data_IF_491523925027
#
_entry.id   IF_491523925027
#
_cell.length_a   1.000
_cell.length_b   1.000
_cell.length_c   1.000
_cell.angle_alpha   90.00
_cell.angle_beta   90.00
_cell.angle_gamma   90.00
#
_symmetry.space_group_name_H-M   'P 1'
#
loop_
_entity.id
_entity.type
_entity.pdbx_description
1 polymer ?
#
# COMPACT_ATOMS: atom_id res chain seq x y z
N UNK A 1 54.97 40.53 41.18
CA UNK A 1 55.35 38.82 41.19
C UNK A 1 54.59 38.25 40.27
N UNK A 2 55.68 37.73 38.83
CA UNK A 2 54.99 37.69 37.65
C UNK A 2 54.66 36.09 37.80
N UNK A 3 54.01 35.96 37.32
CA UNK A 3 53.34 34.38 37.25
C UNK A 3 54.44 33.78 35.67
N UNK A 4 54.64 32.12 35.88
CA UNK A 4 55.40 32.00 34.87
C UNK A 4 54.75 31.16 33.86
N UNK A 5 54.70 30.75 32.54
CA UNK A 5 53.73 30.55 31.08
C UNK A 5 53.89 29.00 31.33
N UNK A 6 52.75 28.81 31.03
CA UNK A 6 52.01 27.51 30.88
C UNK A 6 53.17 26.37 30.37
N UNK A 7 52.74 24.94 29.99
CA UNK A 7 53.68 23.81 29.05
C UNK A 7 52.91 23.79 28.40
N UNK A 8 52.72 23.75 26.97
CA UNK A 8 52.88 23.30 25.64
C UNK A 8 52.29 22.12 25.94
N UNK A 9 51.56 21.47 25.56
CA UNK A 9 50.88 20.00 24.93
C UNK A 9 51.45 19.67 23.83
N UNK A 10 51.48 18.36 23.99
CA UNK A 10 52.63 17.80 21.76
C UNK A 10 51.06 17.23 21.13
N UNK A 11 51.88 17.38 20.02
CA UNK A 11 51.41 17.38 18.86
C UNK A 11 51.45 15.74 18.91
N UNK A 12 50.31 15.41 17.83
CA UNK A 12 49.56 14.09 17.32
C UNK A 12 50.47 13.50 16.28
N UNK A 13 51.53 12.11 17.00
CA UNK A 13 52.35 11.68 16.04
C UNK A 13 51.42 10.93 14.35
N UNK A 14 52.10 10.69 13.40
CA UNK A 14 51.62 9.79 12.13
C UNK A 14 52.67 8.87 12.66
N UNK A 15 51.88 7.87 12.38
CA UNK A 15 52.43 6.83 11.76
C UNK A 15 52.53 6.40 10.22
N UNK A 16 53.35 6.67 9.32
CA UNK A 16 53.46 6.39 7.59
C UNK A 16 54.71 4.90 8.18
N UNK A 17 54.46 3.79 7.58
CA UNK A 17 54.74 3.04 6.84
C UNK A 17 54.32 1.59 6.77
N UNK A 18 53.81 1.08 5.49
CA UNK A 18 54.34 -0.15 5.10
C UNK A 18 53.39 -1.23 5.34
N UNK A 19 52.03 -1.58 4.97
CA UNK A 19 51.08 -2.68 4.97
C UNK A 19 51.13 -3.28 3.94
N UNK A 20 51.86 -4.71 3.51
CA UNK A 20 51.33 -5.50 2.02
C UNK A 20 50.01 -5.36 1.92
N UNK A 21 49.92 -5.24 0.52
CA UNK A 21 48.16 -5.26 0.54
C UNK A 21 47.98 -6.95 0.33
N UNK A 22 46.38 -7.22 0.61
CA UNK A 22 46.00 -8.25 0.89
C UNK A 22 45.67 -9.46 -0.12
N UNK A 23 46.42 -10.65 0.25
CA UNK A 23 46.48 -11.72 -1.32
C UNK A 23 45.21 -11.80 -1.49
N UNK A 24 45.16 -11.71 -2.87
CA UNK A 24 43.24 -12.78 -3.63
C UNK A 24 43.49 -13.91 -3.30
N UNK A 25 42.98 -14.53 -3.27
CA UNK A 25 42.59 -16.27 -3.72
C UNK A 25 42.96 -16.38 -5.41
N UNK A 26 43.68 -16.70 -5.81
CA UNK A 26 43.82 -16.87 -7.04
C UNK A 26 42.96 -17.76 -7.62
N UNK A 27 42.08 -17.28 -8.37
CA UNK A 27 41.15 -18.12 -9.48
C UNK A 27 41.92 -19.58 -10.10
N UNK A 28 41.73 -20.59 -9.86
CA UNK A 28 41.85 -21.85 -10.67
C UNK A 28 41.24 -22.85 -10.76
N UNK A 29 39.69 -21.80 -11.22
CA UNK A 29 38.89 -23.13 -11.58
C UNK A 29 39.08 -22.73 -13.26
N UNK A 30 39.02 -23.97 -14.39
CA UNK A 30 39.31 -24.28 -15.79
C UNK A 30 37.81 -23.29 -16.22
N UNK A 31 37.69 -23.02 -17.29
CA UNK A 31 36.99 -22.19 -18.24
C UNK A 31 36.12 -23.41 -18.53
N UNK A 32 34.60 -23.53 -18.35
CA UNK A 32 33.64 -24.11 -18.90
C UNK A 32 34.09 -24.40 -20.34
N UNK A 33 34.41 -25.71 -20.58
CA UNK A 33 34.31 -26.24 -22.05
C UNK A 33 32.94 -26.08 -23.06
N UNK A 34 32.95 -24.64 -24.09
CA UNK A 34 31.89 -24.69 -24.99
C UNK A 34 31.85 -26.07 -25.69
N UNK A 35 30.36 -26.42 -25.91
CA UNK A 35 29.71 -27.43 -27.13
C UNK A 35 29.99 -27.23 -28.22
N UNK A 36 31.00 -27.47 -29.02
CA UNK A 36 31.18 -26.80 -30.29
C UNK A 36 30.14 -26.52 -31.50
N UNK A 37 30.13 -25.61 -32.48
CA UNK A 37 29.68 -25.18 -32.95
C UNK A 37 28.38 -26.27 -33.40
N UNK A 38 27.11 -25.38 -33.09
CA UNK A 38 25.99 -26.15 -34.26
C UNK A 38 25.99 -25.09 -36.00
N UNK A 39 25.84 -25.72 -36.50
CA UNK A 39 25.35 -25.55 -37.91
C UNK A 39 24.45 -24.12 -37.64
N UNK A 40 24.19 -23.22 -38.22
CA UNK A 40 23.05 -22.66 -38.59
C UNK A 40 22.01 -23.25 -39.25
N UNK A 41 20.51 -23.00 -38.93
CA UNK A 41 19.71 -23.44 -39.24
C UNK A 41 19.42 -23.19 -40.66
N UNK A 42 19.79 -23.42 -42.15
CA UNK A 42 18.85 -23.16 -43.67
C UNK A 42 17.76 -22.25 -43.58
N UNK A 43 17.57 -21.45 -43.87
CA UNK A 43 16.06 -20.68 -43.88
C UNK A 43 15.84 -21.58 -45.22
N UNK A 44 14.14 -21.91 -45.43
CA UNK A 44 14.04 -21.93 -46.66
C UNK A 44 14.01 -20.50 -47.20
N UNK A 45 13.95 -20.72 -49.06
CA UNK A 45 14.02 -19.05 -49.49
C UNK A 45 13.25 -17.90 -49.42
N UNK A 46 13.43 -16.94 -49.77
CA UNK A 46 12.59 -15.68 -49.60
C UNK A 46 10.82 -16.03 -50.58
N UNK A 47 10.32 -15.29 -49.38
CA UNK A 47 9.03 -14.90 -49.78
C UNK A 47 8.91 -13.35 -49.68
N UNK A 48 8.39 -13.19 -50.81
CA UNK A 48 8.63 -11.45 -51.17
C UNK A 48 8.06 -11.01 -49.97
N UNK A 49 8.08 -9.50 -50.07
CA UNK A 49 7.76 -8.70 -48.77
C UNK A 49 5.92 -8.09 -49.39
N UNK A 50 5.33 -8.06 -48.67
CA UNK A 50 3.63 -7.12 -49.29
C UNK A 50 4.44 -5.95 -49.68
N UNK A 51 3.68 -5.08 -50.74
CA UNK A 51 3.80 -3.70 -51.06
C UNK A 51 2.97 -3.10 -49.64
N UNK A 52 3.84 -1.90 -49.32
CA UNK A 52 3.54 -1.01 -48.73
C UNK A 52 2.04 -0.05 -49.29
N UNK A 53 0.84 0.09 -48.46
CA UNK A 53 0.20 1.40 -48.70
C UNK A 53 0.72 2.41 -48.47
N UNK A 54 0.77 2.90 -49.44
CA UNK A 54 1.16 4.66 -49.58
C UNK A 54 0.14 5.76 -48.64
N UNK A 55 0.56 6.80 -48.23
CA UNK A 55 0.10 8.15 -48.12
C UNK A 55 -1.40 8.12 -46.97
N UNK A 56 -1.36 8.40 -46.23
CA UNK A 56 -3.18 9.08 -45.52
C UNK A 56 -3.59 9.36 -46.06
N UNK A 57 -5.13 8.82 -46.35
CA UNK A 57 -6.70 9.76 -46.98
C UNK A 57 -6.42 10.92 -45.78
N UNK A 58 -7.09 12.02 -46.68
CA UNK A 58 -7.53 12.82 -46.45
C UNK A 58 -9.14 13.01 -45.20
N UNK A 59 -9.07 13.13 -43.95
CA UNK A 59 -10.13 13.32 -42.90
C UNK A 59 -11.18 13.85 -44.07
N UNK A 60 -12.66 12.86 -43.26
CA UNK A 60 -14.08 13.40 -43.61
C UNK A 60 -14.03 15.03 -43.27
N UNK A 61 -14.75 15.90 -43.95
CA UNK A 61 -15.42 16.79 -43.62
C UNK A 61 -16.24 17.14 -42.02
N UNK A 62 -15.98 17.39 -41.29
CA UNK A 62 -17.04 17.57 -40.14
C UNK A 62 -18.37 17.71 -40.77
N UNK A 63 -19.50 17.70 -40.16
CA UNK A 63 -20.68 18.25 -40.41
C UNK A 63 -20.62 19.83 -39.41
N UNK A 64 -20.74 20.72 -40.10
CA UNK A 64 -20.88 22.20 -39.20
C UNK A 64 -22.48 21.70 -38.25
N UNK A 65 -23.06 21.59 -37.74
CA UNK A 65 -24.42 22.09 -36.90
C UNK A 65 -24.07 22.09 -35.23
N UNK A 66 -23.77 23.08 -34.80
CA UNK A 66 -23.93 23.51 -33.58
C UNK A 66 -25.37 23.06 -32.57
N UNK A 67 -24.86 22.66 -31.57
CA UNK A 67 -25.79 21.71 -30.64
C UNK A 67 -26.06 22.79 -30.01
N UNK A 68 -27.26 23.90 -29.70
CA UNK A 68 -28.07 24.67 -28.56
C UNK A 68 -27.73 24.08 -27.01
N UNK A 69 -27.79 24.82 -26.44
CA UNK A 69 -27.32 24.28 -25.38
C UNK A 69 -28.32 23.77 -23.93
N UNK A 70 -28.50 23.01 -23.36
CA UNK A 70 -29.66 22.46 -22.90
C UNK A 70 -30.40 23.56 -22.16
N UNK A 71 -32.04 23.97 -21.85
CA UNK A 71 -32.28 24.51 -21.12
C UNK A 71 -33.36 23.76 -20.06
N UNK A 72 -32.44 24.20 -19.11
CA UNK A 72 -33.04 23.54 -17.10
C UNK A 72 -34.30 23.77 -17.03
N UNK A 73 -35.58 23.11 -16.79
CA UNK A 73 -36.56 23.92 -16.08
C UNK A 73 -36.70 24.27 -15.04
N UNK A 74 -37.20 25.67 -15.03
CA UNK A 74 -37.43 26.21 -13.81
C UNK A 74 -38.52 26.28 -12.86
N UNK A 75 -39.31 25.41 -12.49
CA UNK A 75 -40.54 25.12 -11.69
C UNK A 75 -40.26 23.77 -10.73
N UNK A 76 -40.63 24.07 -9.70
CA UNK A 76 -40.90 23.05 -8.66
C UNK A 76 -41.86 22.20 -9.15
N UNK A 77 -41.81 21.23 -9.07
CA UNK A 77 -43.29 19.65 -9.19
C UNK A 77 -44.22 20.01 -8.17
N UNK A 78 -45.72 20.17 -8.56
CA UNK A 78 -46.15 20.29 -7.54
C UNK A 78 -46.79 18.80 -7.15
N UNK A 79 -46.71 18.43 -6.32
CA UNK A 79 -47.38 17.38 -5.55
C UNK A 79 -49.40 17.20 -5.45
N UNK A 80 -50.54 16.04 -6.02
CA UNK A 80 -50.89 15.74 -5.88
C UNK A 80 -51.48 15.08 -4.58
N UNK A 81 -52.23 15.67 -4.21
CA UNK A 81 -53.47 14.81 -3.04
C UNK A 81 -53.09 14.30 -1.74
N UNK A 82 -53.52 14.46 -0.32
CA UNK A 82 -53.92 13.91 0.22
C UNK A 82 -53.24 12.70 1.21
N UNK A 83 -53.09 13.51 2.61
CA UNK A 83 -52.33 12.71 3.36
C UNK A 83 -54.05 11.66 4.42
N UNK A 84 -53.30 10.16 4.56
CA UNK A 84 -54.63 9.64 5.19
C UNK A 84 -55.26 9.97 6.25
N UNK A 85 -55.81 10.43 6.99
CA UNK A 85 -56.96 10.83 8.08
C UNK A 85 -56.64 9.73 9.35
N UNK A 86 -56.00 9.99 10.30
CA UNK A 86 -56.44 9.09 11.62
C UNK A 86 -57.11 10.00 12.61
N UNK A 87 -58.19 9.62 13.10
CA UNK A 87 -59.00 10.74 14.06
C UNK A 87 -58.40 10.45 15.73
N UNK A 88 -58.39 11.47 16.09
CA UNK A 88 -58.74 11.88 17.49
C UNK A 88 -57.81 12.24 18.62
N UNK A 89 -58.72 13.09 19.43
CA UNK A 89 -58.31 14.00 20.61
C UNK A 89 -57.04 15.21 20.66
N UNK A 90 -58.23 16.64 20.96
CA UNK A 90 -57.25 17.53 21.43
C UNK A 90 -56.76 18.53 22.52
N UNK A 91 -56.37 18.97 22.49
CA UNK A 91 -56.60 19.91 23.62
C UNK A 91 -54.91 21.35 23.34
N UNK A 92 -55.07 22.12 24.39
CA UNK A 92 -55.16 23.63 23.39
C UNK A 92 -53.40 24.43 23.86
N UNK A 93 -52.98 25.25 22.32
CA UNK A 93 -52.51 26.24 22.74
C UNK A 93 -52.40 27.12 23.25
N UNK A 94 -51.27 27.74 24.49
CA UNK A 94 -51.62 29.16 24.72
C UNK A 94 -50.62 29.87 23.58
N UNK A 95 -50.83 31.44 23.49
CA UNK A 95 -51.03 32.05 22.51
C UNK A 95 -49.62 32.53 22.21
N UNK A 96 -49.65 33.82 20.74
CA UNK A 96 -48.34 33.83 20.23
C UNK A 96 -47.05 34.64 21.72
N UNK A 97 -45.82 34.31 21.53
CA UNK A 97 -45.01 35.40 22.19
C UNK A 97 -44.52 36.53 20.73
N UNK A 98 -44.19 37.31 21.27
CA UNK A 98 -43.98 38.34 19.93
C UNK A 98 -42.19 38.42 19.62
N UNK A 99 -42.45 38.45 18.21
CA UNK A 99 -41.46 37.99 17.72
C UNK A 99 -40.75 39.39 17.84
N UNK A 100 -39.07 38.95 18.04
CA UNK A 100 -38.24 40.10 18.06
C UNK A 100 -37.50 39.84 16.58
N UNK A 101 -37.06 40.85 16.21
CA UNK A 101 -36.50 40.66 14.30
C UNK A 101 -35.52 39.76 13.60
N UNK A 102 -35.81 38.60 13.60
CA UNK A 102 -34.25 37.74 13.24
C UNK A 102 -33.73 38.48 13.04
N UNK A 103 -32.27 38.38 13.43
CA UNK A 103 -30.93 38.77 12.99
C UNK A 103 -30.42 38.19 12.11
N UNK A 104 -30.11 38.59 10.63
CA UNK A 104 -29.67 37.84 9.59
C UNK A 104 -28.81 37.05 9.42
N UNK A 105 -28.68 35.48 8.98
CA UNK A 105 -27.08 35.16 9.18
C UNK A 105 -26.09 35.70 9.14
N UNK A 106 -25.54 35.90 10.18
CA UNK A 106 -24.09 36.49 9.58
C UNK A 106 -23.25 35.27 8.56
N UNK A 107 -22.47 36.43 7.69
CA UNK A 107 -22.05 35.54 6.64
C UNK A 107 -20.90 34.69 7.24
N UNK A 108 -20.71 33.36 7.47
CA UNK A 108 -20.13 32.69 8.01
C UNK A 108 -18.49 33.21 7.10
N UNK A 109 -17.48 33.43 8.61
CA UNK A 109 -15.97 34.15 8.13
C UNK A 109 -15.58 32.77 7.25
N UNK A 110 -15.64 33.60 6.20
CA UNK A 110 -14.55 33.23 5.02
C UNK A 110 -13.57 32.52 5.18
N UNK A 111 -13.84 31.17 5.66
CA UNK A 111 -12.10 30.50 5.73
C UNK A 111 -11.64 30.25 4.25
N UNK A 112 -10.43 31.16 4.17
CA UNK A 112 -9.70 30.86 2.78
C UNK A 112 -9.44 29.35 2.36
N UNK A 113 -9.81 28.91 1.10
CA UNK A 113 -9.62 27.70 0.82
C UNK A 113 -8.03 27.73 1.19
N UNK A 114 -7.46 26.80 2.14
CA UNK A 114 -5.93 26.45 2.22
C UNK A 114 -5.19 26.66 0.74
N UNK A 115 -4.03 27.84 1.02
CA UNK A 115 -3.03 27.88 0.30
C UNK A 115 -2.75 26.35 -0.40
N UNK A 116 -2.85 26.39 -1.75
CA UNK A 116 -2.31 24.56 -2.63
C UNK A 116 -0.83 24.87 -1.94
N UNK A 117 -0.67 24.06 -1.33
CA UNK A 117 0.77 23.52 -1.04
C UNK A 117 1.95 23.78 -2.20
N UNK A 118 2.62 24.57 -1.49
CA UNK A 118 3.87 25.06 -2.87
C UNK A 118 4.55 24.07 -3.56
N UNK A 119 4.59 24.25 -5.24
CA UNK A 119 5.24 23.51 -5.63
C UNK A 119 6.66 23.76 -5.84
N UNK A 120 7.65 23.16 -4.89
CA UNK A 120 8.54 23.12 -5.22
C UNK A 120 9.85 21.89 -5.54
N UNK A 121 9.18 21.54 -6.41
CA UNK A 121 9.36 20.22 -7.32
C UNK A 121 10.64 20.64 -8.27
N UNK A 122 11.76 20.19 -8.34
CA UNK A 122 12.71 20.10 -9.49
C UNK A 122 12.38 19.13 -10.82
N UNK A 123 11.50 19.71 -11.41
CA UNK A 123 11.03 18.75 -13.15
C UNK A 123 12.28 18.77 -13.80
N UNK A 124 13.33 18.28 -13.26
CA UNK A 124 14.15 17.50 -14.84
C UNK A 124 13.92 17.35 -15.87
N UNK A 125 13.08 16.00 -15.98
CA UNK A 125 12.27 15.49 -16.90
C UNK A 125 11.40 16.17 -17.80
N UNK A 126 10.76 17.88 -17.46
CA UNK A 126 9.94 18.14 -17.84
C UNK A 126 10.15 18.47 -19.42
N UNK A 127 9.42 17.54 -20.60
CA UNK A 127 10.00 17.89 -21.92
C UNK A 127 11.36 16.96 -22.68
N UNK A 128 12.03 16.49 -21.85
CA UNK A 128 13.02 15.01 -22.16
C UNK A 128 12.59 14.35 -22.58
N UNK A 129 13.62 13.70 -23.42
CA UNK A 129 13.38 12.52 -23.59
C UNK A 129 13.98 11.29 -22.30
N UNK A 130 12.98 10.51 -21.64
CA UNK A 130 13.13 9.75 -20.98
C UNK A 130 14.41 8.36 -21.06
N UNK A 131 14.87 7.35 -20.30
CA UNK A 131 15.55 6.28 -20.34
C UNK A 131 14.59 5.86 -19.92
N UNK A 132 13.83 4.53 -20.20
CA UNK A 132 12.85 3.26 -19.69
C UNK A 132 14.13 2.08 -19.68
N UNK A 133 13.86 1.30 -18.43
CA UNK A 133 14.36 0.37 -18.24
C UNK A 133 13.32 -0.75 -19.17
N UNK A 134 13.98 -1.89 -19.12
CA UNK A 134 13.73 -2.90 -20.07
C UNK A 134 13.04 -3.67 -19.06
N UNK A 135 13.65 -4.13 -17.70
CA UNK A 135 12.21 -4.26 -16.46
C UNK A 135 12.12 -3.32 -15.63
N UNK A 136 10.85 -3.33 -15.78
CA UNK A 136 9.98 -2.26 -14.79
C UNK A 136 9.96 -2.90 -13.43
N UNK A 137 9.37 -4.23 -13.33
CA UNK A 137 9.38 -4.60 -12.12
C UNK A 137 10.33 -5.88 -12.09
N UNK A 138 9.90 -6.54 -10.65
CA UNK A 138 11.21 -7.18 -9.88
C UNK A 138 10.09 -7.72 -8.92
N UNK A 139 10.80 -8.94 -8.30
CA UNK A 139 10.36 -9.76 -7.15
C UNK A 139 12.03 -9.52 -6.53
N UNK A 140 12.03 -9.23 -5.47
CA UNK A 140 13.38 -8.61 -4.15
C UNK A 140 13.61 -9.73 -3.31
N UNK A 141 14.74 -10.37 -2.92
CA UNK A 141 14.35 -11.24 -1.64
C UNK A 141 13.12 -10.88 -0.28
N UNK A 142 13.19 -9.81 -0.14
CA UNK A 142 12.46 -9.58 0.78
C UNK A 142 10.73 -9.43 0.59
N UNK A 143 10.16 -9.27 -1.18
CA UNK A 143 8.83 -9.63 -1.47
C UNK A 143 8.73 -11.32 -1.55
N UNK A 144 9.84 -12.12 -1.78
CA UNK A 144 9.85 -13.76 -2.08
C UNK A 144 10.08 -14.24 0.02
N UNK A 145 10.61 -13.88 0.31
CA UNK A 145 10.52 -13.66 1.81
C UNK A 145 9.44 -13.66 2.63
N UNK A 146 8.30 -12.88 2.07
CA UNK A 146 7.13 -12.43 2.17
C UNK A 146 6.24 -13.29 1.20
N UNK A 147 6.28 -13.72 0.58
CA UNK A 147 5.76 -15.35 -0.17
C UNK A 147 5.93 -16.69 0.10
N UNK A 148 7.52 -16.56 0.96
CA UNK A 148 7.67 -17.97 1.89
C UNK A 148 6.56 -17.90 2.83
N UNK A 149 6.35 -17.23 3.82
CA UNK A 149 5.86 -17.12 5.11
C UNK A 149 3.98 -17.07 4.90
N UNK A 150 3.79 -17.12 3.64
CA UNK A 150 2.19 -17.51 3.50
C UNK A 150 2.23 -18.64 3.10
N UNK A 151 3.13 -19.45 2.86
CA UNK A 151 3.01 -20.70 2.46
C UNK A 151 1.95 -21.54 3.11
N UNK A 152 2.21 -21.51 4.67
CA UNK A 152 1.53 -22.25 5.76
C UNK A 152 -0.07 -21.88 5.86
N UNK A 153 -0.01 -20.40 5.74
CA UNK A 153 -1.57 -19.55 5.53
C UNK A 153 -2.25 -20.35 3.59
N UNK A 154 -1.49 -20.26 3.46
CA UNK A 154 -1.94 -21.09 2.10
C UNK A 154 -2.34 -22.88 1.32
N UNK A 155 -1.38 -23.52 2.48
CA UNK A 155 -1.81 -24.74 2.70
C UNK A 155 -3.33 -25.12 3.67
N UNK A 156 -3.31 -24.14 4.47
CA UNK A 156 -4.38 -24.07 5.53
C UNK A 156 -5.39 -24.21 4.38
N UNK A 157 -5.77 -23.02 3.34
CA UNK A 157 -7.09 -22.49 2.88
C UNK A 157 -6.89 -23.41 1.89
N UNK A 158 -5.72 -24.48 1.15
CA UNK A 158 -5.94 -25.76 0.04
C UNK A 158 -6.75 -26.41 0.75
N UNK A 159 -6.17 -26.88 2.00
CA UNK A 159 -7.27 -27.85 2.73
C UNK A 159 -8.64 -27.58 3.17
N UNK A 160 -8.75 -26.89 3.61
CA UNK A 160 -10.23 -26.32 3.84
C UNK A 160 -11.19 -25.88 2.27
N UNK A 161 -10.83 -25.22 1.29
CA UNK A 161 -11.27 -25.62 0.04
C UNK A 161 -11.45 -27.21 -0.65
N UNK A 162 -10.45 -27.81 -0.19
CA UNK A 162 -10.37 -29.07 -0.79
C UNK A 162 -11.33 -30.24 0.48
N UNK A 163 -11.45 -29.69 1.29
CA UNK A 163 -12.21 -30.52 2.34
C UNK A 163 -13.92 -30.19 2.01
N UNK A 164 -13.83 -28.85 1.64
CA UNK A 164 -15.57 -28.43 1.28
C UNK A 164 -15.63 -28.95 -0.10
N UNK A 165 -15.20 -28.83 -0.87
CA UNK A 165 -15.41 -28.68 -2.41
C UNK A 165 -15.65 -30.56 -2.65
N UNK A 166 -14.55 -31.07 -2.52
CA UNK A 166 -14.72 -32.67 -2.89
C UNK A 166 -15.97 -33.24 -2.66
N UNK A 167 -16.50 -33.22 -1.00
CA UNK A 167 -17.52 -33.71 -0.43
C UNK A 167 -18.64 -33.24 -1.05
N UNK A 168 -18.95 -31.83 -1.44
CA UNK A 168 -19.76 -31.01 -2.07
C UNK A 168 -20.36 -31.71 -3.34
N UNK A 169 -19.09 -31.64 -4.17
CA UNK A 169 -19.70 -31.77 -5.41
C UNK A 169 -18.90 -33.15 -6.24
N UNK A 170 -18.49 -34.03 -5.21
CA UNK A 170 -17.72 -35.23 -5.79
C UNK A 170 -16.36 -34.97 -6.01
N UNK A 171 -15.31 -36.37 -6.65
CA UNK A 171 -14.29 -35.93 -6.56
C UNK A 171 -14.30 -35.29 -7.98
N UNK A 172 -14.56 -35.32 -9.38
CA UNK A 172 -13.92 -34.46 -10.34
C UNK A 172 -14.22 -33.08 -10.24
N UNK A 173 -15.29 -33.16 -9.68
CA UNK A 173 -16.03 -31.57 -10.37
C UNK A 173 -15.51 -30.89 -8.85
N UNK A 174 -14.79 -31.03 -7.82
CA UNK A 174 -14.41 -30.96 -6.40
C UNK A 174 -13.32 -30.61 -7.10
N UNK A 175 -12.20 -31.19 -7.56
CA UNK A 175 -10.90 -30.95 -7.81
C UNK A 175 -10.84 -29.89 -9.12
N UNK A 176 -11.68 -29.93 -10.22
CA UNK A 176 -12.13 -28.66 -10.82
C UNK A 176 -12.12 -27.50 -10.05
N UNK A 177 -13.25 -27.41 -8.91
CA UNK A 177 -13.30 -26.23 -7.97
C UNK A 177 -12.24 -25.65 -7.34
N UNK A 178 -10.89 -26.74 -7.44
CA UNK A 178 -9.79 -26.37 -6.43
C UNK A 178 -9.10 -25.86 -6.83
N UNK A 179 -9.00 -26.32 -8.77
CA UNK A 179 -8.25 -26.55 -9.52
C UNK A 179 -8.37 -24.69 -10.17
N UNK A 180 -9.63 -24.42 -9.92
CA UNK A 180 -10.29 -23.23 -10.47
C UNK A 180 -9.89 -22.17 -9.44
N UNK A 181 -9.86 -21.96 -7.98
CA UNK A 181 -9.74 -21.81 -6.99
C UNK A 181 -8.23 -21.61 -7.10
N UNK A 182 -6.89 -22.01 -7.35
CA UNK A 182 -5.85 -21.62 -7.40
C UNK A 182 -5.56 -20.93 -8.38
N UNK A 183 -6.53 -21.34 -9.94
CA UNK A 183 -6.05 -19.88 -10.93
C UNK A 183 -6.63 -19.11 -10.95
N UNK A 184 -7.51 -18.73 -9.33
CA UNK A 184 -8.30 -17.82 -9.46
C UNK A 184 -6.74 -16.33 -9.04
N UNK A 185 -6.03 -16.99 -8.57
CA UNK A 185 -4.97 -16.00 -7.84
C UNK A 185 -4.08 -15.13 -8.94
N UNK A 186 -4.40 -15.86 -10.56
CA UNK A 186 -4.11 -15.09 -11.83
C UNK A 186 -4.63 -13.54 -12.02
N UNK A 187 -5.94 -13.54 -11.16
CA UNK A 187 -6.73 -12.19 -10.83
C UNK A 187 -6.12 -11.51 -10.40
N UNK A 188 -4.74 -11.92 -9.32
CA UNK A 188 -4.36 -10.47 -8.66
C UNK A 188 -3.41 -9.64 -9.62
N UNK A 189 -3.33 -10.00 -10.84
CA UNK A 189 -2.27 -9.73 -12.00
C UNK A 189 -3.00 -9.34 -13.06
N UNK A 190 -4.41 -8.82 -12.90
CA UNK A 190 -5.34 -8.58 -13.73
C UNK A 190 -5.71 -7.25 -13.61
N UNK A 191 -5.30 -6.03 -14.42
CA UNK A 191 -5.51 -5.13 -14.29
C UNK A 191 -6.73 -4.63 -14.26
N UNK A 192 -8.09 -4.77 -14.86
CA UNK A 192 -9.30 -4.71 -14.19
C UNK A 192 -10.04 -5.24 -12.88
N UNK A 193 -9.57 -5.93 -12.65
CA UNK A 193 -9.75 -6.71 -11.50
C UNK A 193 -9.15 -6.12 -10.18
N UNK A 194 -7.88 -5.40 -10.60
CA UNK A 194 -7.48 -4.51 -9.58
C UNK A 194 -7.77 -3.31 -9.04
N UNK A 195 -8.20 -2.84 -10.82
CA UNK A 195 -9.00 -1.13 -10.11
C UNK A 195 -10.29 -1.51 -10.18
N UNK A 196 -11.06 -2.72 -10.26
CA UNK A 196 -12.56 -3.39 -9.17
C UNK A 196 -12.41 -3.50 -7.82
N UNK A 197 -11.03 -4.14 -7.10
CA UNK A 197 -10.68 -4.46 -6.13
C UNK A 197 -10.79 -2.89 -5.09
N UNK A 198 -9.53 -2.18 -5.94
CA UNK A 198 -9.16 -0.87 -5.42
C UNK A 198 -10.50 0.54 -5.62
N UNK A 199 -11.60 0.10 -6.13
CA UNK A 199 -12.87 1.10 -6.33
C UNK A 199 -13.71 0.58 -5.26
N UNK A 200 -13.86 -0.67 -5.15
CA UNK A 200 -14.74 -1.26 -4.26
C UNK A 200 -14.27 -1.83 -2.93
N UNK A 201 -13.66 -2.39 -2.46
CA UNK A 201 -12.86 -2.48 -1.54
C UNK A 201 -12.22 -1.97 -0.86
N UNK A 202 -10.95 -1.08 -1.47
CA UNK A 202 -10.58 0.26 -0.74
C UNK A 202 -11.12 1.34 -1.18
N UNK A 203 -12.15 1.57 -1.85
CA UNK A 203 -12.84 2.83 -2.23
C UNK A 203 -11.88 4.21 -2.34
N UNK A 204 -11.14 3.27 -3.43
CA UNK A 204 -10.39 4.63 -4.21
C UNK A 204 -11.48 4.98 -5.32
N UNK A 205 -11.35 6.25 -5.91
CA UNK A 205 -11.44 6.81 -6.63
C UNK A 205 -10.47 7.57 -7.68
N UNK A 206 -11.14 7.85 -9.16
CA UNK A 206 -10.67 8.57 -9.73
C UNK A 206 -10.08 10.01 -9.26
N UNK A 207 -8.87 10.50 -9.96
CA UNK A 207 -8.67 11.83 -9.55
C UNK A 207 -9.29 12.83 -10.08
N UNK A 208 -9.79 13.50 -9.47
CA UNK A 208 -10.53 14.71 -10.08
C UNK A 208 -9.73 15.68 -11.04
N UNK A 209 -9.95 16.53 -12.13
CA UNK A 209 -9.14 17.46 -13.16
C UNK A 209 -8.50 18.18 -12.49
N UNK A 210 -8.70 18.94 -11.46
CA UNK A 210 -7.24 19.75 -10.21
C UNK A 210 -6.76 19.11 -9.81
N UNK A 211 -6.56 18.17 -8.84
CA UNK A 211 -6.11 16.76 -8.27
C UNK A 211 -5.15 15.98 -9.70
N UNK A 212 -5.66 15.94 -10.85
CA UNK A 212 -4.73 15.23 -11.98
C UNK A 212 -4.04 16.36 -12.10
N UNK A 213 -4.34 17.55 -12.15
CA UNK A 213 -3.01 18.48 -12.96
C UNK A 213 -2.09 18.72 -11.94
N UNK A 214 -2.38 18.68 -10.17
CA UNK A 214 -1.15 18.46 -9.30
C UNK A 214 -0.04 17.23 -9.40
N UNK A 215 -0.65 15.98 -9.62
CA UNK A 215 -0.25 14.93 -9.23
C UNK A 215 0.39 13.90 -10.54
N UNK A 216 -0.37 14.55 -11.86
CA UNK A 216 0.52 13.75 -13.15
C UNK A 216 1.76 14.52 -12.37
N UNK A 217 2.29 16.17 -12.96
CA UNK A 217 3.73 16.37 -13.29
C UNK A 217 4.45 15.46 -12.22
N UNK A 218 4.13 15.64 -11.17
CA UNK A 218 4.97 15.24 -10.02
C UNK A 218 5.17 13.44 -9.89
N UNK A 219 4.20 12.87 -10.38
CA UNK A 219 4.51 11.48 -10.90
C UNK A 219 5.00 10.88 -12.20
N UNK A 220 4.99 12.00 -12.89
CA UNK A 220 6.22 11.56 -14.22
C UNK A 220 7.10 12.30 -14.21
N UNK A 221 7.94 13.07 -13.30
CA UNK A 221 8.97 13.36 -12.67
C UNK A 221 9.57 12.07 -11.80
N UNK A 222 8.70 11.61 -11.12
CA UNK A 222 8.95 10.62 -10.09
C UNK A 222 9.67 8.97 -10.84
N UNK A 223 8.50 9.01 -12.06
CA UNK A 223 8.54 7.61 -12.87
C UNK A 223 9.88 7.64 -13.92
N UNK A 224 10.11 9.32 -14.40
CA UNK A 224 11.39 9.50 -15.64
C UNK A 224 12.51 8.87 -14.32
N UNK A 225 12.76 9.59 -13.28
CA UNK A 225 14.20 9.34 -12.59
C UNK A 225 14.15 8.51 -12.10
N UNK A 226 12.75 7.22 -11.84
CA UNK A 226 13.50 5.94 -12.08
C UNK A 226 13.40 4.94 -13.27
N UNK A 227 13.25 5.68 -14.54
CA UNK A 227 13.05 5.19 -15.96
C UNK A 227 12.01 4.34 -16.19
N UNK A 228 11.02 4.71 -15.80
CA UNK A 228 9.68 3.99 -15.45
C UNK A 228 8.93 4.58 -16.36
N UNK A 229 7.99 3.79 -17.29
CA UNK A 229 6.50 4.66 -17.93
C UNK A 229 5.44 5.11 -16.63
N UNK A 230 5.06 6.20 -17.20
CA UNK A 230 4.04 6.91 -16.06
C UNK A 230 2.37 5.82 -15.87
N UNK A 231 2.50 5.32 -17.25
CA UNK A 231 1.14 4.65 -17.62
C UNK A 231 1.16 3.48 -16.78
N UNK A 232 2.40 2.54 -16.86
CA UNK A 232 2.22 1.21 -16.12
C UNK A 232 1.31 1.22 -14.60
N UNK A 233 1.64 2.20 -13.98
CA UNK A 233 0.87 2.09 -12.97
C UNK A 233 -0.45 3.15 -13.15
N UNK A 234 -1.58 3.57 -12.03
CA UNK A 234 -2.87 3.66 -12.37
C UNK A 234 -2.65 4.83 -11.15
N UNK A 235 -2.72 5.84 -10.99
CA UNK A 235 -3.37 6.85 -9.70
C UNK A 235 -4.50 6.85 -9.70
N UNK A 236 -4.85 6.75 -8.56
CA UNK A 236 -5.80 7.16 -7.75
C UNK A 236 -6.13 8.45 -6.06
N UNK A 237 -7.05 8.49 -6.11
CA UNK A 237 -7.05 9.12 -4.78
C UNK A 237 -8.51 8.90 -3.54
N UNK A 238 -7.65 8.43 -2.64
CA UNK A 238 -8.76 8.00 -1.48
C UNK A 238 -9.37 9.86 -0.55
N UNK A 239 -10.19 9.35 -0.30
CA UNK A 239 -10.93 10.60 -0.03
C UNK A 239 -11.00 10.64 1.96
N UNK A 240 -9.35 11.11 2.10
CA UNK A 240 -9.39 11.09 3.91
C UNK A 240 -8.88 12.33 3.68
N UNK A 241 -8.81 12.64 5.57
CA UNK A 241 -8.07 13.58 6.12
C UNK A 241 -6.94 13.45 6.59
N UNK A 242 -6.73 11.98 6.42
CA UNK A 242 -5.24 11.65 7.05
C UNK A 242 -4.16 11.51 6.16
N UNK A 243 -3.29 12.23 6.43
CA UNK A 243 -2.01 11.89 5.54
C UNK A 243 -1.33 10.43 5.30
N UNK A 244 -1.66 9.87 3.94
CA UNK A 244 -1.47 9.00 3.29
C UNK A 244 -1.19 8.52 1.89
N UNK A 245 -0.15 8.22 1.56
CA UNK A 245 -0.34 7.44 0.29
C UNK A 245 0.20 5.85 0.26
N UNK A 246 -0.49 5.24 -0.50
CA UNK A 246 0.02 3.86 -0.71
C UNK A 246 -0.76 2.79 -1.83
N UNK A 247 0.77 2.06 -1.75
CA UNK A 247 0.21 1.14 -3.23
C UNK A 247 -0.65 -0.04 -3.10
N UNK A 248 -1.58 -0.21 -3.73
CA UNK A 248 -2.67 -1.16 -3.93
C UNK A 248 -2.49 -1.98 -4.91
N UNK A 249 -2.65 -3.43 -5.09
CA UNK A 249 -2.74 -4.41 -5.97
C UNK A 249 -0.90 -4.47 -6.46
N UNK A 250 -1.33 -4.56 -7.65
CA UNK A 250 0.18 -4.51 -8.96
C UNK A 250 0.33 -3.00 -8.79
N UNK A 251 -0.70 -2.33 -9.61
CA UNK A 251 -0.49 -1.24 -10.33
C UNK A 251 -1.60 -0.03 -9.72
N UNK A 252 -1.97 0.11 -8.93
CA UNK A 252 -2.63 1.32 -8.03
C UNK A 252 -1.91 1.90 -7.35
N UNK A 253 -1.94 3.21 -7.34
CA UNK A 253 -0.56 4.00 -6.49
C UNK A 253 -2.07 4.81 -5.84
N UNK A 254 -2.37 5.12 -4.76
CA UNK A 254 -3.34 5.91 -3.99
C UNK A 254 -2.72 7.03 -3.28
N UNK A 255 -3.22 8.46 -3.09
CA UNK A 255 -2.77 9.42 -2.16
C UNK A 255 -4.20 9.91 -1.83
N UNK A 256 -4.30 10.35 -0.53
CA UNK A 256 -5.32 10.82 -0.12
C UNK A 256 -5.26 12.35 -0.43
N UNK A 257 -6.81 13.16 -0.70
CA UNK A 257 -6.77 14.45 -0.48
C UNK A 257 -6.35 15.18 0.48
N UNK A 258 -6.01 14.64 1.62
CA UNK A 258 -5.31 15.67 2.59
C UNK A 258 -3.31 15.83 2.09
N UNK A 259 -3.01 14.72 1.59
CA UNK A 259 -1.77 14.53 0.92
C UNK A 259 -1.38 15.27 -0.23
N UNK A 260 -2.73 15.60 -0.88
CA UNK A 260 -2.62 16.10 -2.49
C UNK A 260 -2.84 18.07 -2.05
N UNK A 261 -3.43 18.12 -1.02
CA UNK A 261 -3.51 19.78 -0.83
C UNK A 261 -2.54 20.01 -0.09
N UNK A 262 -2.09 19.76 1.17
CA UNK A 262 -1.07 19.98 2.45
C UNK A 262 0.06 19.88 2.32
N UNK A 263 0.80 18.92 1.39
CA UNK A 263 2.00 18.91 1.38
C UNK A 263 2.47 19.00 0.18
N UNK A 264 3.67 19.55 0.21
CA UNK A 264 4.78 20.07 -1.02
C UNK A 264 4.98 19.17 -1.92
N UNK A 265 4.76 19.89 -3.17
CA UNK A 265 5.29 18.76 -4.06
C UNK A 265 6.27 18.20 -4.09
N UNK A 266 7.68 18.30 -3.95
CA UNK A 266 9.06 17.49 -3.38
C UNK A 266 8.62 16.61 -2.62
N UNK A 267 8.24 16.93 -1.21
CA UNK A 267 7.50 16.12 -0.49
C UNK A 267 6.58 14.69 -0.88
N UNK A 268 5.49 15.47 -1.60
CA UNK A 268 4.88 14.57 -2.39
C UNK A 268 5.53 13.37 -3.47
N UNK A 269 6.15 14.15 -4.03
CA UNK A 269 7.45 12.89 -4.78
C UNK A 269 8.31 11.82 -3.63
N UNK A 270 8.68 12.17 -2.77
CA UNK A 270 9.28 11.33 -1.88
C UNK A 270 8.68 10.57 -1.91
N UNK A 271 7.62 10.45 -1.01
CA UNK A 271 6.25 9.40 -0.81
C UNK A 271 5.70 8.66 -2.09
N UNK A 272 5.47 9.65 -2.97
CA UNK A 272 5.40 8.38 -4.37
C UNK A 272 6.49 7.76 -4.83
N UNK A 273 7.75 8.31 -4.90
CA UNK A 273 9.08 7.80 -4.43
C UNK A 273 9.21 6.42 -4.42
N UNK A 274 8.84 6.49 -3.21
CA UNK A 274 8.86 5.61 -1.97
C UNK A 274 7.52 4.39 -2.07
N UNK A 275 6.51 4.72 -2.67
CA UNK A 275 5.26 4.03 -3.20
C UNK A 275 5.46 3.32 -3.88
N UNK A 276 6.38 3.58 -5.09
CA UNK A 276 7.05 2.84 -6.38
C UNK A 276 8.06 2.12 -5.82
N UNK A 277 8.56 2.21 -4.97
CA UNK A 277 9.69 0.95 -4.17
C UNK A 277 8.83 -0.26 -4.01
N UNK A 278 7.80 0.19 -3.51
CA UNK A 278 6.63 -1.06 -2.79
C UNK A 278 5.98 -2.00 -3.87
N UNK A 279 6.49 -1.39 -4.98
CA UNK A 279 5.70 -1.59 -6.38
C UNK A 279 6.91 -2.55 -7.34
N UNK A 280 7.73 -1.73 -7.37
CA UNK A 280 9.04 -2.32 -8.08
C UNK A 280 9.62 -3.35 -7.37
N UNK A 281 9.55 -3.60 -5.98
CA UNK A 281 10.09 -4.59 -5.37
C UNK A 281 9.06 -5.90 -5.18
N UNK A 282 8.18 -5.60 -5.70
CA UNK A 282 6.76 -6.37 -5.90
C UNK A 282 6.08 -7.29 -4.28
N UNK A 283 6.53 -6.14 -3.41
CA UNK A 283 6.07 -6.33 -2.04
C UNK A 283 4.18 -5.96 -2.15
N UNK A 284 4.09 -5.28 -2.98
CA UNK A 284 2.52 -4.74 -3.30
C UNK A 284 1.70 -5.84 -3.78
N UNK A 285 2.12 -6.81 -5.13
CA UNK A 285 1.64 -7.94 -5.14
C UNK A 285 1.81 -9.21 -4.16
N UNK A 286 2.61 -8.86 -3.70
CA UNK A 286 3.52 -10.80 -3.20
C UNK A 286 2.30 -10.25 -1.83
N UNK A 287 2.11 -9.40 -1.43
CA UNK A 287 0.97 -9.65 0.07
C UNK A 287 -0.19 -9.53 -0.76
N UNK A 288 -0.76 -8.86 -1.93
CA UNK A 288 -1.83 -8.82 -2.27
C UNK A 288 -2.44 -10.75 -2.25
N UNK A 289 -1.58 -11.49 -3.21
CA UNK A 289 -1.33 -12.82 -3.27
C UNK A 289 -1.58 -13.58 -2.43
N UNK A 290 -0.53 -12.88 -1.12
CA UNK A 290 -0.76 -13.69 0.41
C UNK A 290 -1.49 -14.00 0.89
N UNK A 291 -2.49 -12.47 0.85
CA UNK A 291 -3.90 -12.52 1.60
C UNK A 291 -5.04 -13.09 0.85
N UNK A 292 -5.32 -12.96 -0.59
CA UNK A 292 -6.35 -13.76 -1.62
C UNK A 292 -5.86 -15.07 -1.13
N UNK A 293 -4.92 -15.71 -1.76
CA UNK A 293 -5.34 -17.14 -1.06
C UNK A 293 -5.24 -17.73 0.51
N UNK A 294 -4.94 -17.15 1.77
CA UNK A 294 -5.07 -17.51 2.73
C UNK A 294 -6.82 -17.13 3.54
N UNK A 295 -7.40 -16.12 2.34
CA UNK A 295 -8.78 -16.00 3.02
C UNK A 295 -9.97 -16.94 3.07
N UNK A 296 -9.81 -18.55 2.05
CA UNK A 296 -10.74 -19.40 2.80
C UNK A 296 -10.31 -20.12 4.49
N UNK A 297 -8.86 -19.73 4.65
CA UNK A 297 -8.12 -20.43 6.05
C UNK A 297 -9.11 -19.47 7.17
N UNK A 298 -9.01 -18.16 6.66
CA UNK A 298 -9.19 -16.92 7.73
C UNK A 298 -10.59 -17.09 7.69
N UNK A 299 -11.22 -17.20 6.50
CA UNK A 299 -12.98 -17.32 6.98
C UNK A 299 -13.54 -18.70 7.87
N UNK A 300 -12.56 -19.47 7.28
CA UNK A 300 -12.53 -20.67 8.17
C UNK A 300 -12.38 -20.63 9.73
N UNK A 301 -11.35 -20.11 10.10
CA UNK A 301 -11.06 -19.93 11.29
C UNK A 301 -12.04 -18.32 11.66
N UNK A 302 -12.54 -17.33 11.35
CA UNK A 302 -13.16 -16.41 11.68
C UNK A 302 -14.62 -17.04 12.25
N UNK A 303 -15.06 -18.20 11.24
CA UNK A 303 -16.44 -19.32 11.72
C UNK A 303 -16.26 -20.04 12.92
N UNK A 304 -15.09 -20.88 12.31
CA UNK A 304 -15.06 -21.50 14.07
C UNK A 304 -14.62 -21.08 15.59
N UNK A 305 -14.07 -19.86 15.36
CA UNK A 305 -14.01 -19.06 16.32
C UNK A 305 -15.34 -18.34 17.20
N UNK A 306 -16.43 -17.84 15.59
CA UNK A 306 -17.42 -17.45 16.03
C UNK A 306 -18.27 -18.33 17.13
N UNK A 307 -18.56 -19.82 16.25
CA UNK A 307 -19.19 -20.96 17.12
C UNK A 307 -18.92 -21.36 18.40
N UNK A 308 -17.14 -21.47 18.62
CA UNK A 308 -16.57 -21.39 20.05
C UNK A 308 -17.02 -20.82 20.90
N UNK A 309 -16.93 -19.40 20.56
CA UNK A 309 -17.61 -17.68 21.34
C UNK A 309 -19.19 -18.19 21.57
N UNK A 310 -20.10 -18.60 20.78
CA UNK A 310 -21.40 -19.10 20.84
C UNK A 310 -21.69 -20.56 22.01
N UNK A 311 -20.96 -21.17 21.42
CA UNK A 311 -20.77 -22.36 22.17
C UNK A 311 -20.58 -22.38 23.74
N UNK A 312 -19.53 -21.51 24.01
CA UNK A 312 -18.76 -21.07 24.93
C UNK A 312 -20.16 -20.07 26.27
N UNK A 313 -20.81 -19.05 25.16
CA UNK A 313 -21.59 -18.51 25.72
C UNK A 313 -23.18 -19.28 26.12
N UNK A 314 -23.59 -20.17 25.33
CA UNK A 314 -24.42 -20.62 25.69
C UNK A 314 -23.75 -21.34 26.95
N UNK A 315 -23.14 -22.61 27.41
CA UNK A 315 -22.78 -23.53 28.09
C UNK A 315 -22.60 -23.26 29.60
N UNK A 316 -21.91 -21.43 29.17
CA UNK A 316 -21.67 -20.39 30.65
C UNK A 316 -23.32 -20.33 31.25
N UNK A 317 -24.11 -20.40 30.58
CA UNK A 317 -25.97 -19.95 30.88
C UNK A 317 -26.12 -21.19 31.34
N UNK A 318 -25.93 -22.32 31.21
CA UNK A 318 -26.39 -24.05 31.56
C UNK A 318 -25.60 -24.56 33.20
N UNK A 319 -24.38 -24.51 32.73
CA UNK A 319 -22.87 -24.81 34.22
C UNK A 319 -22.14 -24.09 33.92
N UNK A 320 -21.37 -23.63 35.03
CA UNK A 320 -19.37 -23.79 35.28
C UNK A 320 -18.94 -24.82 34.58
N UNK A 321 -19.46 -26.00 35.45
CA UNK A 321 -18.96 -27.38 35.18
C UNK A 321 -18.68 -27.78 33.04
N UNK A 322 -20.22 -27.71 32.71
CA UNK A 322 -20.34 -27.78 31.43
C UNK A 322 -19.46 -26.41 30.47
N UNK A 323 -19.13 -25.83 31.08
CA UNK A 323 -17.84 -24.61 30.47
C UNK A 323 -16.68 -25.21 30.52
N UNK A 324 -16.53 -25.21 31.62
CA UNK A 324 -14.77 -25.99 31.78
C UNK A 324 -14.67 -27.55 31.13
N UNK A 325 -16.05 -27.80 30.66
CA UNK A 325 -15.46 -29.59 29.96
C UNK A 325 -15.41 -29.13 28.60
N UNK A 326 -16.36 -28.28 28.15
CA UNK A 326 -16.13 -27.53 26.54
C UNK A 326 -14.57 -27.01 26.74
N UNK A 327 -14.37 -26.55 27.30
CA UNK A 327 -12.94 -25.36 27.44
C UNK A 327 -12.03 -26.56 27.14
N UNK A 328 -12.07 -27.93 28.13
CA UNK A 328 -11.25 -28.60 28.10
C UNK A 328 -11.05 -29.99 26.60
N UNK A 329 -11.73 -29.77 26.37
CA UNK A 329 -12.25 -30.60 25.23
C UNK A 329 -12.00 -29.74 23.93
N UNK A 330 -11.93 -28.29 23.99
CA UNK A 330 -11.22 -27.93 22.67
C UNK A 330 -9.53 -27.26 22.69
N UNK A 331 -9.51 -27.54 24.05
CA UNK A 331 -7.71 -27.21 24.53
C UNK A 331 -7.72 -28.81 23.75
N UNK A 332 -7.83 -30.05 24.34
CA UNK A 332 -7.51 -30.90 23.42
C UNK A 332 -7.44 -31.21 22.00
N UNK A 333 -8.41 -30.62 21.44
CA UNK A 333 -8.37 -30.39 19.98
C UNK A 333 -7.29 -29.65 19.69
N UNK A 334 -6.98 -28.21 19.77
CA UNK A 334 -5.89 -27.92 19.97
C UNK A 334 -4.41 -28.51 19.92
N UNK A 335 -3.96 -28.93 21.16
CA UNK A 335 -2.53 -29.73 21.35
C UNK A 335 -2.68 -31.00 20.62
N UNK A 336 -3.85 -31.52 20.50
CA UNK A 336 -3.67 -32.91 19.42
C UNK A 336 -3.60 -32.16 18.07
N UNK A 337 -3.93 -31.65 17.46
CA UNK A 337 -3.86 -30.42 15.94
C UNK A 337 -2.81 -30.10 16.18
N UNK A 338 -1.85 -29.30 17.18
CA UNK A 338 -0.28 -29.31 17.27
C UNK A 338 0.14 -30.46 17.44
N UNK A 339 0.14 -31.24 17.73
CA UNK A 339 1.44 -32.47 17.92
C UNK A 339 1.19 -33.27 16.55
N UNK A 340 -0.09 -33.36 16.06
CA UNK A 340 -0.19 -34.06 14.73
C UNK A 340 0.26 -33.00 13.46
N UNK A 341 0.40 -31.58 13.68
CA UNK A 341 0.52 -30.99 12.45
C UNK A 341 1.45 -29.96 13.05
N UNK A 342 2.36 -29.58 14.20
CA UNK A 342 3.55 -28.98 14.23
C UNK A 342 4.49 -28.35 13.36
N UNK A 343 4.31 -29.10 12.14
CA UNK A 343 5.00 -28.37 10.93
C UNK A 343 4.03 -27.20 10.34
N UNK A 344 2.74 -26.97 10.05
CA UNK A 344 1.88 -25.98 9.77
C UNK A 344 1.77 -24.94 11.12
N UNK A 345 1.51 -25.73 12.44
CA UNK A 345 0.75 -24.86 13.36
C UNK A 345 2.70 -23.55 13.74
N UNK A 346 3.50 -24.24 14.17
CA UNK A 346 4.50 -23.20 14.42
C UNK A 346 4.79 -22.35 13.53
N UNK A 347 5.06 -22.85 11.90
CA UNK A 347 4.82 -21.70 10.81
C UNK A 347 4.12 -20.71 10.87
N UNK A 348 2.71 -21.01 11.26
CA UNK A 348 1.46 -19.90 11.29
C UNK A 348 1.20 -19.30 12.52
N UNK A 349 2.37 -19.97 13.70
CA UNK A 349 2.13 -18.65 15.09
C UNK A 349 3.40 -18.18 14.58
N UNK A 350 4.84 -18.09 14.13
CA UNK A 350 5.59 -17.06 13.59
C UNK A 350 5.50 -16.26 12.30
N UNK A 351 4.40 -16.63 11.68
CA UNK A 351 4.15 -16.32 10.27
C UNK A 351 4.31 -14.73 10.43
N UNK A 352 3.46 -14.36 11.22
CA UNK A 352 3.14 -12.63 11.82
C UNK A 352 4.27 -11.60 11.81
N UNK A 353 5.42 -12.77 12.68
CA UNK A 353 6.51 -11.75 13.14
C UNK A 353 7.53 -11.99 11.82
N UNK A 354 7.78 -13.06 10.90
CA UNK A 354 8.39 -13.02 9.71
C UNK A 354 7.26 -11.75 8.96
N UNK A 355 6.45 -11.77 8.85
CA UNK A 355 5.76 -10.28 7.86
C UNK A 355 5.81 -9.59 8.36
N UNK A 356 6.15 -8.95 9.78
CA UNK A 356 6.34 -8.31 10.25
C UNK A 356 7.98 -7.38 9.90
N UNK A 357 8.75 -8.41 9.86
CA UNK A 357 10.08 -8.53 10.04
C UNK A 357 10.44 -7.89 8.27
N UNK A 358 9.83 -8.72 7.20
CA UNK A 358 9.94 -8.66 5.89
C UNK A 358 9.12 -7.62 5.74
N UNK A 359 8.22 -6.89 6.39
CA UNK A 359 7.47 -5.61 6.05
C UNK A 359 9.13 -4.67 6.55
N UNK A 360 9.22 -4.39 7.60
CA UNK A 360 9.93 -3.77 7.90
C UNK A 360 11.79 -3.41 7.09
N UNK A 361 11.89 -4.79 6.64
CA UNK A 361 13.01 -4.43 5.56
C UNK A 361 12.56 -4.03 4.36
N UNK A 362 10.97 -3.91 3.62
CA UNK A 362 10.89 -3.47 2.63
C UNK A 362 10.53 -1.81 2.00
N UNK A 363 10.11 -1.52 4.05
CA UNK A 363 9.93 0.21 4.10
C UNK A 363 11.62 0.50 4.13
N UNK A 364 12.32 -0.15 4.34
CA UNK A 364 14.00 0.75 4.69
C UNK A 364 14.45 0.68 3.17
N UNK A 365 13.97 -0.65 1.99
CA UNK A 365 14.30 -0.39 1.01
C UNK A 365 13.85 0.85 -0.23
N UNK A 366 12.18 0.73 0.54
CA UNK A 366 11.59 1.58 -0.44
C UNK A 366 12.34 3.23 -0.45
N UNK A 367 12.56 3.49 0.71
CA UNK A 367 13.37 4.51 1.57
C UNK A 367 14.44 4.74 0.84
N UNK A 368 15.36 3.58 0.79
CA UNK A 368 16.80 3.97 -0.05
C UNK A 368 16.44 3.96 -2.08
N UNK A 369 15.50 3.18 -2.07
CA UNK A 369 15.27 3.36 -3.80
C UNK A 369 14.43 5.11 -3.82
N UNK A 370 13.65 5.63 -3.26
CA UNK A 370 13.44 6.73 -3.37
C UNK A 370 14.52 7.82 -3.24
N UNK A 371 15.44 7.86 -2.19
CA UNK A 371 16.45 8.23 -1.89
C UNK A 371 17.80 8.00 -3.36
N UNK A 372 17.50 6.93 -3.34
CA UNK A 372 18.96 6.83 -5.14
C UNK A 372 18.00 7.36 -6.14
N UNK A 373 16.28 7.85 -6.27
CA UNK A 373 15.69 8.60 -6.98
C UNK A 373 16.41 9.70 -6.84
N UNK A 374 17.16 11.00 -5.98
CA UNK A 374 17.22 12.32 -5.47
C UNK A 374 16.47 12.86 -4.47
N UNK A 375 15.51 12.24 -3.71
CA UNK A 375 14.52 12.59 -2.95
C UNK A 375 14.72 12.19 -1.51
N UNK A 376 15.91 11.90 -1.34
CA UNK A 376 16.49 11.65 0.09
C UNK A 376 16.12 12.97 1.25
N UNK A 377 16.33 14.26 0.75
CA UNK A 377 16.46 15.02 1.67
C UNK A 377 14.89 15.22 2.22
N UNK A 378 13.71 15.34 0.92
CA UNK A 378 12.90 15.39 1.00
C UNK A 378 11.59 14.49 1.85
N UNK A 379 12.16 12.43 1.67
CA UNK A 379 11.67 11.80 2.45
C UNK A 379 12.15 11.90 4.23
N UNK A 380 13.37 12.38 4.25
CA UNK A 380 14.05 12.84 5.58
C UNK A 380 12.66 13.92 6.30
N UNK A 381 12.43 14.72 5.41
CA UNK A 381 11.68 15.95 5.88
C UNK A 381 9.74 15.04 6.20
N UNK A 382 9.70 14.15 5.38
CA UNK A 382 8.10 13.58 5.48
C UNK A 382 8.30 12.72 6.70
N UNK A 383 9.40 12.13 6.94
CA UNK A 383 9.60 11.35 7.88
C UNK A 383 9.35 12.35 9.44
N UNK A 384 10.50 13.46 9.42
CA UNK A 384 10.05 14.62 10.47
C UNK A 384 9.10 14.89 10.94
N UNK A 385 8.30 15.40 9.66
CA UNK A 385 6.88 15.78 10.20
C UNK A 385 5.90 14.57 10.01
N UNK A 386 5.99 13.32 10.47
CA UNK A 386 5.55 12.48 10.73
C UNK A 386 5.73 12.13 12.29
N UNK A 387 7.13 12.26 12.54
CA UNK A 387 7.27 11.98 14.11
C UNK A 387 7.01 13.48 14.88
N UNK A 388 6.86 14.87 14.44
CA UNK A 388 5.99 15.82 15.15
C UNK A 388 4.94 15.31 15.47
N UNK A 389 4.04 14.59 14.45
CA UNK A 389 2.61 15.03 14.80
C UNK A 389 1.92 13.47 15.74
N UNK A 390 2.99 12.55 15.98
CA UNK A 390 3.05 11.73 16.58
C UNK A 390 3.05 11.95 17.93
N UNK A 391 4.17 12.89 18.29
CA UNK A 391 4.54 13.42 19.58
C UNK A 391 4.01 14.58 19.91
N UNK A 392 3.19 15.00 18.75
CA UNK A 392 1.62 16.55 19.31
C UNK A 392 0.80 15.21 19.76
N UNK A 393 0.42 14.67 19.30
CA UNK A 393 -0.72 13.19 19.58
C UNK A 393 -0.30 12.74 20.86
N UNK A 394 0.83 12.64 21.43
CA UNK A 394 1.12 11.84 22.08
C UNK A 394 0.96 12.64 23.44
N UNK A 395 1.56 14.28 23.37
CA UNK A 395 1.58 15.37 24.39
C UNK A 395 0.21 15.74 24.50
N UNK A 396 -0.75 15.77 23.33
CA UNK A 396 -1.91 16.12 23.94
C UNK A 396 -2.69 14.91 24.70
N UNK A 397 -2.50 13.77 24.41
CA UNK A 397 -3.17 12.71 25.10
C UNK A 397 -2.68 12.47 26.67
N UNK A 398 -1.75 13.32 26.39
CA UNK A 398 -1.25 13.07 27.99
C UNK A 398 -1.48 14.22 29.13
N UNK A 399 -1.67 15.82 28.29
CA UNK A 399 -2.18 16.33 29.07
C UNK A 399 -4.07 16.47 29.13
N UNK A 400 -4.21 15.18 28.47
CA UNK A 400 -5.86 14.95 28.82
C UNK A 400 -5.58 13.98 30.06
N UNK A 401 -4.25 13.36 30.36
CA UNK A 401 -4.15 12.86 31.19
C UNK A 401 -4.55 11.11 30.81
N UNK A 402 -4.56 10.93 29.49
CA UNK A 402 -4.64 9.95 28.85
C UNK A 402 -3.22 9.31 28.55
N UNK A 403 -2.82 8.41 28.36
CA UNK A 403 -1.54 7.84 27.89
C UNK A 403 -2.21 7.27 26.91
N UNK A 404 -1.48 7.18 25.35
CA UNK A 404 -2.09 6.99 24.72
C UNK A 404 -1.24 5.29 24.50
N UNK A 405 -2.05 4.09 24.28
CA UNK A 405 -1.69 2.61 25.04
C UNK A 405 -0.53 2.33 23.94
N UNK A 406 1.13 2.52 23.88
CA UNK A 406 2.14 1.93 23.66
C UNK A 406 1.88 0.69 23.12
N UNK A 407 1.97 0.09 22.17
CA UNK A 407 1.91 -1.57 22.11
C UNK A 407 3.09 -1.89 23.04
N UNK A 408 2.78 -3.05 23.42
CA UNK A 408 3.84 -3.82 24.51
C UNK A 408 4.94 -4.61 23.33
N UNK A 409 5.73 -4.92 24.42
CA UNK A 409 6.75 -5.21 23.62
C UNK A 409 6.91 -6.58 22.30
N UNK A 410 5.82 -7.71 23.05
CA UNK A 410 5.01 -8.34 21.63
C UNK A 410 4.05 -7.88 20.86
N UNK A 411 3.91 -6.64 20.94
CA UNK A 411 2.59 -6.26 19.65
C UNK A 411 4.15 -5.12 19.14
N UNK A 412 5.21 -4.40 19.49
CA UNK A 412 6.12 -4.15 19.04
C UNK A 412 6.62 -4.88 18.07
N UNK A 413 6.88 -6.17 18.54
CA UNK A 413 7.48 -7.10 17.27
C UNK A 413 6.51 -7.07 15.62
N UNK A 414 5.26 -7.01 16.06
CA UNK A 414 4.26 -7.29 15.05
C UNK A 414 4.22 -6.02 14.36
N UNK A 415 4.79 -4.63 14.34
CA UNK A 415 4.55 -3.81 13.48
C UNK A 415 5.31 -3.70 12.40
N UNK A 416 4.64 -3.67 11.14
CA UNK A 416 5.46 -3.78 9.63
C UNK A 416 6.35 -2.57 9.15
N UNK A 417 5.95 -1.66 10.42
CA UNK A 417 7.21 -0.09 9.81
C UNK A 417 7.97 -0.20 10.90
N UNK A 418 9.14 -0.13 10.73
CA UNK A 418 10.51 0.35 11.58
C UNK A 418 10.11 1.82 11.73
N UNK A 419 10.67 2.29 12.96
CA UNK A 419 10.65 3.80 13.69
C UNK A 419 11.01 4.49 13.17
N UNK A 420 10.62 5.80 12.67
CA UNK A 420 11.19 6.96 12.42
C UNK A 420 12.79 7.20 12.19
N UNK A 421 13.35 6.99 13.29
CA UNK A 421 14.78 7.03 13.74
C UNK A 421 15.54 6.46 12.62
N UNK A 422 15.17 5.09 12.87
CA UNK A 422 16.07 3.85 12.12
C UNK A 422 15.55 3.91 10.24
N UNK A 423 14.52 4.71 9.92
CA UNK A 423 14.31 4.85 8.42
C UNK A 423 15.52 6.44 7.81
N UNK A 424 15.43 7.43 9.13
CA UNK A 424 16.59 8.42 8.82
C UNK A 424 17.75 8.25 9.00
N UNK A 425 18.10 7.32 9.79
CA UNK A 425 19.37 6.55 9.76
C UNK A 425 19.91 5.68 8.55
N UNK A 426 18.85 5.28 7.93
CA UNK A 426 19.06 4.16 6.40
C UNK A 426 18.88 5.76 5.46
N UNK A 427 18.60 6.50 5.54
CA UNK A 427 18.69 7.54 4.73
C UNK A 427 20.04 8.21 4.93
N UNK A 428 20.43 8.35 5.73
CA UNK A 428 21.88 9.56 6.10
C UNK A 428 22.72 8.77 5.04
N UNK A 429 23.32 8.05 4.65
CA UNK A 429 24.48 7.96 3.40
C UNK A 429 23.93 9.48 2.11
N UNK A 430 22.59 8.94 2.17
CA UNK A 430 22.46 9.43 0.72
C UNK A 430 22.68 10.69 0.71
N UNK A 431 22.18 11.48 2.57
CA UNK A 431 22.06 12.68 2.53
C UNK A 431 23.47 13.61 2.57
N UNK A 432 24.50 12.82 2.59
CA UNK A 432 25.77 13.03 2.34
C UNK A 432 26.82 13.74 1.47
N UNK A 433 26.22 12.59 0.22
CA UNK A 433 26.89 12.81 -0.84
C UNK A 433 26.05 13.99 -1.31
N UNK A 434 26.97 14.88 -2.14
CA UNK A 434 27.17 16.00 -2.64
C UNK A 434 25.99 15.81 -3.96
N UNK A 435 25.36 16.82 -4.17
CA UNK A 435 24.28 17.37 -5.45
C UNK A 435 24.84 17.45 -6.66
#
# INVERSE_FOLDING_TARGET
MSQPPEPASPEPQYPGTATPPPEYPGTSAPPPSYPGAATPPQYPGAATPPPYPGAPAAPPPYPQATPAPPQYPTAPPAYPGAPPQHPGAAAPYPGPAPQYPAQAPQPAPFVPRPAVAPDDLDYRHQGSRVHVAAHQRGADATAIGQLATQIPGFLVSFAVVAAVAVPLFGSVVGWLVVLAWLASGALVFHRPTELLFARRVVKLRAPLAEERARLEPIWREVTARAGIEADTYELMVENSDDLNASAVAGHVVSVTTYSLNRIPSSNLAAVLAHELGHHTGGHAWAGLLGHWYSLPGRIAWALTRGLARIALAVASVFSLAATGILVLFMGMFVVFGFIVAWYITIPLVIAPYLLAYAGRLGELRADQQAAALGFATEMAQVLHHFQAEEDAAKAYAAAQGKRLKEPGGLAKLLTSHPDNYTRLRALEPYLQLPR
#
